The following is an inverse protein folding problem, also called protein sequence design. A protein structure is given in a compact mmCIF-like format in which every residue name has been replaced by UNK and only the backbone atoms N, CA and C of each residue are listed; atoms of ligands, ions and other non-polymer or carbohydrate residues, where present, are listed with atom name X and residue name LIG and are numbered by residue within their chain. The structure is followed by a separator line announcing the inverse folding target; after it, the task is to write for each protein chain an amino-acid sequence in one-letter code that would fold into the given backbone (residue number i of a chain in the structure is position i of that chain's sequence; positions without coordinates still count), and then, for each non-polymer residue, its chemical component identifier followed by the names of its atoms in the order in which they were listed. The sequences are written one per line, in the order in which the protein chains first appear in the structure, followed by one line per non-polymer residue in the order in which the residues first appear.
data_IF_036193562305
#
_entry.id   IF_036193562305
#
_cell.length_a   1.000
_cell.length_b   1.000
_cell.length_c   1.000
_cell.angle_alpha   90.00
_cell.angle_beta   90.00
_cell.angle_gamma   90.00
#
_symmetry.space_group_name_H-M   'P 1'
#
loop_
_entity.id
_entity.type
_entity.pdbx_description
1 polymer ?
#
# COMPACT_ATOMS: atom_id res chain seq x y z
N UNK A 1 -6.79 -25.35 16.85
CA UNK A 1 -5.84 -25.06 15.96
C UNK A 1 -6.44 -26.06 14.60
N UNK A 2 -6.62 -25.57 13.54
CA UNK A 2 -6.99 -26.15 12.62
C UNK A 2 -5.92 -26.97 11.54
N UNK A 3 -6.00 -27.89 10.91
CA UNK A 3 -5.04 -28.38 10.42
C UNK A 3 -4.53 -27.34 8.87
N UNK A 4 -5.47 -26.25 8.69
CA UNK A 4 -5.37 -25.55 7.81
C UNK A 4 -4.91 -23.81 8.12
N UNK A 5 -5.62 -23.75 9.53
CA UNK A 5 -4.54 -22.52 10.76
C UNK A 5 -2.68 -23.06 10.39
N UNK A 6 -2.59 -24.57 10.99
CA UNK A 6 -1.33 -24.90 11.26
C UNK A 6 -0.15 -24.81 9.47
N UNK A 7 -1.26 -25.13 8.58
CA UNK A 7 -0.64 -24.81 7.23
C UNK A 7 -0.43 -23.21 7.12
N UNK A 8 -0.57 -22.65 7.15
CA UNK A 8 -1.15 -21.13 7.71
C UNK A 8 -0.16 -20.42 8.05
N UNK A 9 0.27 -20.88 8.94
CA UNK A 9 1.33 -20.62 10.56
C UNK A 9 2.74 -20.98 9.82
N UNK A 10 2.54 -22.05 8.78
CA UNK A 10 3.81 -22.77 8.24
C UNK A 10 4.50 -21.94 7.14
N UNK A 11 3.62 -21.37 6.76
CA UNK A 11 3.37 -20.92 5.25
C UNK A 11 4.27 -19.03 5.86
N UNK A 12 3.47 -18.66 6.60
CA UNK A 12 4.06 -17.50 6.84
C UNK A 12 5.36 -17.16 7.78
N UNK A 13 5.92 -18.39 7.99
CA UNK A 13 7.08 -18.43 8.62
C UNK A 13 8.06 -18.95 7.88
N UNK A 14 8.14 -19.88 6.80
CA UNK A 14 8.75 -20.49 5.94
C UNK A 14 9.01 -19.65 4.77
N UNK A 15 8.02 -18.50 4.24
CA UNK A 15 7.85 -17.48 3.36
C UNK A 15 9.43 -16.25 4.02
N UNK A 16 10.60 -16.45 3.22
CA UNK A 16 11.42 -15.45 3.47
C UNK A 16 10.59 -14.05 2.90
N UNK A 17 10.10 -13.24 3.50
CA UNK A 17 9.84 -11.65 3.43
C UNK A 17 11.17 -11.35 3.83
N UNK A 18 11.95 -10.64 3.36
CA UNK A 18 13.17 -9.99 3.91
C UNK A 18 13.02 -8.69 4.04
N UNK A 19 12.03 -8.00 4.05
CA UNK A 19 11.61 -6.61 3.81
C UNK A 19 10.51 -5.94 4.90
N UNK A 20 9.45 -7.01 4.81
CA UNK A 20 8.14 -5.72 5.58
C UNK A 20 7.66 -6.53 6.94
N UNK A 21 8.06 -6.50 8.05
CA UNK A 21 7.32 -6.77 10.01
C UNK A 21 6.08 -6.44 9.57
N UNK A 22 5.50 -6.05 9.00
CA UNK A 22 4.50 -5.32 8.44
C UNK A 22 3.05 -6.27 8.08
N UNK A 23 3.78 -6.81 6.55
CA UNK A 23 3.22 -7.76 6.27
C UNK A 23 3.52 -9.39 7.00
N UNK A 24 3.99 -9.61 7.47
CA UNK A 24 4.04 -10.85 8.42
C UNK A 24 2.74 -10.79 9.48
N UNK A 25 2.36 -9.18 10.55
CA UNK A 25 2.33 -9.07 11.46
C UNK A 25 0.28 -8.81 11.04
N UNK A 26 0.21 -8.37 9.62
CA UNK A 26 -0.99 -8.63 8.72
C UNK A 26 -1.48 -10.19 8.78
N UNK A 27 -0.68 -11.09 7.94
CA UNK A 27 -0.76 -12.16 8.26
C UNK A 27 -1.50 -13.36 9.23
N UNK A 28 -0.66 -12.90 10.06
CA UNK A 28 -0.71 -13.70 11.22
C UNK A 28 -2.40 -12.93 11.80
N UNK A 29 -2.72 -11.69 12.29
CA UNK A 29 -4.08 -11.23 12.29
C UNK A 29 -5.06 -11.88 11.73
N UNK A 30 -4.93 -11.96 10.50
CA UNK A 30 -5.80 -12.54 9.27
C UNK A 30 -6.17 -14.04 10.06
N UNK A 31 -5.02 -14.75 10.25
CA UNK A 31 -5.59 -16.37 10.61
C UNK A 31 -5.77 -16.45 12.28
N UNK A 32 -5.86 -15.20 12.79
CA UNK A 32 -6.36 -15.27 14.08
C UNK A 32 -7.65 -14.32 14.25
N UNK A 33 -8.31 -13.79 13.10
CA UNK A 33 -9.53 -13.22 12.61
C UNK A 33 -10.42 -14.90 11.58
N UNK A 34 -9.80 -15.48 11.06
CA UNK A 34 -9.99 -16.50 10.24
C UNK A 34 -10.31 -17.39 10.56
N UNK A 35 -11.75 -17.89 11.35
CA UNK A 35 -12.39 -19.33 11.96
C UNK A 35 -11.81 -20.11 11.01
N UNK A 36 -11.46 -19.89 9.71
CA UNK A 36 -11.00 -20.92 8.70
C UNK A 36 -10.26 -20.70 7.34
N UNK A 37 -9.06 -20.60 7.79
CA UNK A 37 -8.50 -19.47 6.94
C UNK A 37 -7.11 -20.40 6.23
N UNK A 38 -7.43 -19.97 4.49
CA UNK A 38 -7.37 -21.10 3.53
C UNK A 38 -5.64 -20.39 3.09
N UNK A 39 -5.13 -21.13 2.70
CA UNK A 39 -3.22 -20.71 2.06
C UNK A 39 -4.11 -19.93 0.70
N UNK A 40 -4.75 -20.16 0.34
CA UNK A 40 -5.20 -19.06 -1.04
C UNK A 40 -5.77 -17.39 -0.41
N UNK A 41 -6.71 -17.34 0.61
CA UNK A 41 -6.43 -16.49 1.32
C UNK A 41 -5.48 -15.63 1.67
N UNK A 42 -4.23 -16.85 2.32
CA UNK A 42 -3.45 -15.53 2.31
C UNK A 42 -2.31 -15.43 1.85
N UNK A 43 -2.11 -16.00 0.55
CA UNK A 43 -1.65 -15.76 -1.08
C UNK A 43 -2.59 -14.68 -1.28
N UNK A 44 -3.85 -14.49 -1.75
CA UNK A 44 -4.27 -13.34 -2.10
C UNK A 44 -4.15 -11.65 -1.13
N UNK A 45 -4.15 -12.13 0.23
CA UNK A 45 -3.70 -11.01 0.85
C UNK A 45 -2.10 -10.26 0.46
N UNK A 46 -1.48 -11.77 0.82
CA UNK A 46 0.20 -11.11 0.45
C UNK A 46 0.12 -9.89 -0.96
N UNK A 47 -0.84 -10.55 -2.23
CA UNK A 47 -0.82 -9.86 -3.51
C UNK A 47 -1.87 -8.60 -3.21
N UNK A 48 -2.42 -8.72 -2.36
CA UNK A 48 -2.96 -6.64 -2.08
C UNK A 48 -2.41 -6.03 -1.46
N UNK A 49 -1.28 -6.75 -0.53
CA UNK A 49 -0.28 -5.97 -0.29
C UNK A 49 1.01 -4.93 -0.99
N UNK A 50 1.42 -6.37 -1.87
CA UNK A 50 2.20 -5.49 -2.97
C UNK A 50 1.41 -4.38 -3.81
N UNK A 51 0.20 -4.95 -3.91
CA UNK A 51 -0.45 -3.87 -5.39
C UNK A 51 -0.48 -2.47 -4.19
N UNK A 52 -1.22 -2.43 -3.15
CA UNK A 52 -0.96 -1.18 -2.00
C UNK A 52 0.08 -0.67 -2.18
N UNK A 53 1.54 -1.15 -1.98
CA UNK A 53 2.85 -1.06 -2.09
C UNK A 53 2.67 0.25 -3.28
N UNK A 54 2.88 -0.77 -4.31
CA UNK A 54 3.06 -0.56 -6.20
C UNK A 54 1.84 1.23 -6.10
N UNK A 55 0.72 1.43 -5.53
CA UNK A 55 0.07 2.40 -5.72
C UNK A 55 0.53 3.04 -4.65
N UNK A 56 0.74 2.82 -3.83
CA UNK A 56 1.49 3.89 -2.97
C UNK A 56 2.39 4.70 -3.72
N UNK A 57 3.36 4.11 -4.09
CA UNK A 57 4.60 4.66 -4.99
C UNK A 57 4.18 5.33 -5.89
N UNK A 58 2.82 5.06 -6.58
CA UNK A 58 2.38 5.96 -7.55
C UNK A 58 1.70 7.52 -7.21
N UNK A 59 1.13 7.77 -6.69
CA UNK A 59 0.90 8.47 -5.72
C UNK A 59 1.96 9.51 -5.01
N UNK A 60 2.94 8.88 -4.35
CA UNK A 60 3.92 9.78 -3.87
C UNK A 60 4.84 10.02 -4.78
N UNK A 61 5.14 9.66 -6.22
CA UNK A 61 5.62 9.86 -7.11
C UNK A 61 4.77 10.92 -7.92
N UNK A 62 3.48 11.09 -7.83
CA UNK A 62 2.55 12.17 -9.15
C UNK A 62 2.45 13.11 -7.96
N UNK A 63 2.90 13.07 -6.57
CA UNK A 63 2.95 14.07 -5.52
C UNK A 63 4.22 14.86 -5.82
N UNK A 64 5.35 14.40 -5.74
CA UNK A 64 6.62 14.62 -6.24
C UNK A 64 6.88 15.24 -7.75
N UNK A 65 5.77 15.49 -8.62
CA UNK A 65 5.59 16.04 -10.14
C UNK A 65 5.08 17.00 -10.41
N UNK A 66 3.95 17.19 -9.26
CA UNK A 66 3.28 18.90 -8.86
C UNK A 66 3.98 19.76 -8.77
N UNK A 67 4.95 19.91 -9.81
CA UNK A 67 5.52 21.71 -9.70
C UNK A 67 4.41 22.49 -9.78
N UNK A 68 3.40 23.10 -8.62
CA UNK A 68 2.23 23.09 -8.99
C UNK A 68 3.03 25.07 -9.67
N UNK A 69 3.32 25.02 -10.95
CA UNK A 69 3.52 26.72 -11.85
C UNK A 69 1.99 27.61 -11.32
N UNK A 70 2.14 28.36 -9.73
CA UNK A 70 1.31 29.38 -9.80
C UNK A 70 1.61 30.22 -10.78
N UNK A 71 0.69 30.23 -11.66
CA UNK A 71 0.52 31.57 -12.45
C UNK A 71 0.16 33.10 -11.55
N UNK A 72 1.27 33.64 -11.32
CA UNK A 72 1.23 35.11 -10.95
C UNK A 72 0.96 35.63 -11.86
N UNK A 73 -1.01 35.83 -12.13
CA UNK A 73 -1.36 36.98 -12.62
C UNK A 73 -0.91 38.05 -12.13
N UNK A 74 -0.13 39.12 -12.30
CA UNK A 74 0.55 40.09 -11.72
C UNK A 74 -0.88 41.09 -12.33
N UNK A 75 -1.51 41.80 -11.39
CA UNK A 75 -2.25 42.62 -11.50
C UNK A 75 -1.21 44.36 -12.35
N UNK A 76 -1.58 44.21 -13.50
CA UNK A 76 -0.94 45.37 -13.97
C UNK A 76 -2.16 46.44 -14.14
N UNK A 77 -2.20 47.31 -13.26
CA UNK A 77 -2.80 48.20 -13.14
C UNK A 77 -2.02 49.37 -14.09
N UNK A 78 -3.80 50.32 -14.58
CA UNK A 78 -3.22 50.95 -15.86
C UNK A 78 -2.33 52.42 -15.60
N UNK A 79 -1.51 53.06 -16.70
CA UNK A 79 -2.91 53.93 -17.65
C UNK A 79 -2.91 53.99 -18.93
N UNK A 80 -3.26 55.07 -20.16
CA UNK A 80 -3.65 55.89 -20.78
C UNK A 80 -4.78 56.55 -21.39
N UNK A 81 -4.16 57.87 -20.92
CA UNK A 81 -4.47 59.21 -21.57
C UNK A 81 -4.12 59.61 -22.63
N UNK A 82 -4.81 60.13 -23.45
CA UNK A 82 -4.93 61.99 -23.31
C UNK A 82 -6.34 62.43 -23.96
#
# INVERSE_FOLDING_TARGET
MTEDQFKCLIFVSARQLPRDPETRTRLLSKIEQDPDPTLQTLTAECQRFENLKHNSAIVEQSSSSFAVHAVTRTKSMSPQKP
#
